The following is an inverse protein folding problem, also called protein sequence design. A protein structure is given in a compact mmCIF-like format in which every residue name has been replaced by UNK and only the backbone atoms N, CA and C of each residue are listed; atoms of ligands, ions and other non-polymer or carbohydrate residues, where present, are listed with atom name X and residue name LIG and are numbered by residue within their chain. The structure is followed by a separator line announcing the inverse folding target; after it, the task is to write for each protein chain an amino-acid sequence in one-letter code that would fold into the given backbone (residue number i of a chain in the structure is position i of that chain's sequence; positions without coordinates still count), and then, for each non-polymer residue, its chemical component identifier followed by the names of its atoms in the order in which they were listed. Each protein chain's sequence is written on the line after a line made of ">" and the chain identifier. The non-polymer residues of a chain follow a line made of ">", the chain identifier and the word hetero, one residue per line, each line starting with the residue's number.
data_IF_154168078478
#
_entry.id   IF_154168078478
#
_cell.length_a   1.000
_cell.length_b   1.000
_cell.length_c   1.000
_cell.angle_alpha   90.00
_cell.angle_beta   90.00
_cell.angle_gamma   90.00
#
_symmetry.space_group_name_H-M   'P 1'
#
loop_
_entity.id
_entity.type
_entity.pdbx_description
1 polymer ?
#
# COMPACT_ATOMS: atom_id res chain seq x y z
N UNK A 1 -18.17 -2.62 0.61
CA UNK A 1 -17.37 -3.21 1.59
C UNK A 1 -16.41 -4.10 0.32
N UNK A 2 -15.15 -3.57 0.03
CA UNK A 2 -14.16 -3.91 -0.39
C UNK A 2 -13.34 -5.03 0.14
N UNK A 3 -13.39 -5.81 0.34
CA UNK A 3 -12.32 -7.00 1.56
C UNK A 3 -11.22 -7.08 0.63
N UNK A 4 -10.19 -6.65 0.98
CA UNK A 4 -8.69 -6.74 0.28
C UNK A 4 -8.62 -8.36 0.98
N UNK A 5 -8.56 -8.94 -0.06
CA UNK A 5 -7.71 -10.96 0.39
C UNK A 5 -6.04 -11.10 0.23
N UNK A 6 -5.82 -11.41 0.98
CA UNK A 6 -4.44 -12.00 1.34
C UNK A 6 -4.37 -12.49 -0.44
N UNK A 7 -3.00 -11.52 -0.82
CA UNK A 7 -2.36 -11.43 -2.29
C UNK A 7 -3.18 -10.61 -3.35
N UNK A 8 -4.01 -9.98 -2.71
CA UNK A 8 -4.41 -8.83 -3.83
C UNK A 8 -3.55 -7.74 -3.90
N UNK A 9 -3.72 -6.92 -4.81
CA UNK A 9 -3.30 -6.00 -5.12
C UNK A 9 -3.92 -4.45 -4.99
N UNK A 10 -3.38 -3.44 -3.90
CA UNK A 10 -3.78 -2.29 -3.69
C UNK A 10 -3.36 -1.40 -4.70
N UNK A 11 -3.93 -0.98 -5.54
CA UNK A 11 -3.33 0.19 -6.29
C UNK A 11 -3.83 1.89 -6.16
N UNK A 12 -3.30 2.51 -5.20
CA UNK A 12 -3.27 3.95 -4.88
C UNK A 12 -2.99 4.71 -5.80
N UNK A 13 -3.93 6.33 -5.70
CA UNK A 13 -3.15 6.91 -6.79
C UNK A 13 -2.17 7.65 -6.37
N UNK A 14 -2.35 8.49 -4.83
CA UNK A 14 -1.25 8.82 -4.40
C UNK A 14 -1.03 8.72 -2.67
N UNK A 15 0.07 8.28 -2.19
CA UNK A 15 0.29 8.21 -0.93
C UNK A 15 -0.36 9.34 0.26
N UNK A 16 -0.11 10.15 -0.12
CA UNK A 16 -0.04 11.72 -0.08
C UNK A 16 -1.98 11.63 0.95
N UNK A 17 -2.63 10.71 0.13
CA UNK A 17 -4.22 10.60 1.08
C UNK A 17 -4.52 10.29 1.83
N UNK A 18 -3.26 8.84 2.01
CA UNK A 18 -3.46 7.97 2.86
C UNK A 18 -3.17 8.66 4.28
N UNK A 19 -2.51 8.86 4.44
CA UNK A 19 -1.96 9.23 6.38
C UNK A 19 -1.04 10.89 6.14
N UNK A 20 -1.15 11.57 6.96
CA UNK A 20 -0.54 13.11 7.22
C UNK A 20 0.80 12.72 7.47
N UNK A 21 1.18 11.57 7.87
CA UNK A 21 2.62 11.31 8.19
C UNK A 21 3.04 10.35 7.38
N UNK A 22 4.48 10.28 6.68
CA UNK A 22 5.29 9.05 6.28
C UNK A 22 5.34 8.00 7.03
N UNK A 23 5.88 8.21 8.11
CA UNK A 23 6.13 7.23 9.00
C UNK A 23 4.81 5.94 8.99
N UNK A 24 3.37 6.53 9.44
CA UNK A 24 2.49 5.54 9.29
C UNK A 24 2.44 4.82 8.19
N UNK A 25 2.52 5.50 6.98
CA UNK A 25 2.21 4.87 5.69
C UNK A 25 3.22 4.34 5.35
N UNK A 26 4.37 3.79 6.14
CA UNK A 26 5.48 3.09 5.70
C UNK A 26 5.21 2.07 7.00
N UNK A 27 4.90 2.19 7.90
CA UNK A 27 4.30 1.04 8.70
C UNK A 27 2.99 0.18 8.21
N UNK A 28 2.31 0.56 7.76
CA UNK A 28 1.06 0.68 7.25
C UNK A 28 1.37 -0.39 6.11
N UNK A 29 1.95 0.05 5.03
CA UNK A 29 2.88 -0.73 3.92
C UNK A 29 3.78 -2.13 4.20
N UNK A 30 4.13 -1.99 5.26
CA UNK A 30 5.23 -3.12 5.82
C UNK A 30 3.95 -3.99 6.31
N UNK A 31 3.36 -3.64 6.89
CA UNK A 31 2.11 -4.42 7.49
C UNK A 31 1.24 -5.26 6.38
N UNK A 32 0.82 -4.61 5.44
CA UNK A 32 0.10 -5.39 4.46
C UNK A 32 0.87 -5.91 3.43
N UNK A 33 2.43 -5.90 3.54
CA UNK A 33 3.42 -6.63 2.64
C UNK A 33 3.76 -8.08 3.49
N UNK A 34 3.43 -7.56 4.73
CA UNK A 34 3.35 -9.15 6.04
C UNK A 34 2.44 -9.81 5.41
N UNK A 35 1.09 -9.79 5.58
CA UNK A 35 -0.02 -10.15 4.73
C UNK A 35 0.01 -10.58 3.88
N UNK A 36 1.28 -10.64 2.95
CA UNK A 36 1.11 -10.67 1.30
C UNK A 36 0.45 -10.27 0.33
N UNK A 37 0.15 -8.41 1.23
CA UNK A 37 -0.77 -7.45 -0.25
C UNK A 37 -0.17 -6.91 -0.64
N UNK A 38 0.10 -6.67 -2.03
CA UNK A 38 0.90 -6.26 -2.84
C UNK A 38 0.30 -4.75 -2.92
N UNK A 39 1.14 -3.37 -2.85
CA UNK A 39 0.82 -2.43 -2.95
C UNK A 39 1.58 -1.46 -4.22
N UNK A 40 0.85 -1.11 -4.65
CA UNK A 40 1.13 0.07 -6.04
C UNK A 40 0.84 0.98 -6.23
N UNK A 41 1.49 1.83 -6.18
CA UNK A 41 1.14 3.87 -6.78
C UNK A 41 1.15 3.71 -7.77
N UNK A 42 -0.03 4.34 -8.44
CA UNK A 42 0.21 4.50 -9.84
C UNK A 42 1.03 6.20 -10.13
N UNK A 43 1.38 6.91 -9.07
CA UNK A 43 2.42 8.10 -9.28
C UNK A 43 4.10 7.25 -9.47
N UNK A 44 4.10 5.83 -9.16
CA UNK A 44 5.24 5.22 -9.64
C UNK A 44 6.34 5.13 -8.65
N UNK A 45 5.70 6.42 -7.68
CA UNK A 45 6.94 5.96 -6.53
C UNK A 45 7.29 4.81 -5.64
N UNK A 46 6.13 3.98 -5.26
CA UNK A 46 6.01 2.65 -4.72
C UNK A 46 5.44 1.65 -5.21
N UNK A 47 6.31 0.49 -5.34
CA UNK A 47 5.87 -0.77 -5.90
C UNK A 47 6.61 -1.94 -5.19
N UNK A 48 5.77 -2.69 -4.25
CA UNK A 48 6.24 -3.68 -3.27
C UNK A 48 6.28 -5.07 -3.88
N UNK A 49 5.89 -5.22 -5.50
CA UNK A 49 5.99 -6.05 -5.91
C UNK A 49 7.49 -6.19 -6.89
N UNK A 50 8.11 -5.16 -7.17
CA UNK A 50 9.43 -4.81 -7.83
C UNK A 50 10.79 -5.73 -6.81
#
# INVERSE_FOLDING_TARGET
>A
MAAIDEGDELVVVKLNRLERNQVEVIARLHDLQKQGIHIKALDGLINTRA
#
